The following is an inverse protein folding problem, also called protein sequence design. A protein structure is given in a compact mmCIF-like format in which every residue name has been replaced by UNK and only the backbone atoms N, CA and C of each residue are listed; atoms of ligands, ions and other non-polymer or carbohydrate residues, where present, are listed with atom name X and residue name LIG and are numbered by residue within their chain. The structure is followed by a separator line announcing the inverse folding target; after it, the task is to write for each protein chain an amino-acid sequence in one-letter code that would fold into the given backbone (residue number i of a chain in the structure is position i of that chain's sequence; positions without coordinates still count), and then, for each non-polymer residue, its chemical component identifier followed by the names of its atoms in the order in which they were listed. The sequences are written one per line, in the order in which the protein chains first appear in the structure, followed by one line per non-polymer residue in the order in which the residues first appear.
data_IF_076255568563
#
_entry.id   IF_076255568563
#
_cell.length_a   1.000
_cell.length_b   1.000
_cell.length_c   1.000
_cell.angle_alpha   90.00
_cell.angle_beta   90.00
_cell.angle_gamma   90.00
#
_symmetry.space_group_name_H-M   'P 1'
#
loop_
_entity.id
_entity.type
_entity.pdbx_description
1 polymer ?
#
# COMPACT_ATOMS: atom_id res chain seq x y z
N UNK A 1 14.83 -7.41 -3.30
CA UNK A 1 16.02 -6.84 -4.46
C UNK A 1 17.30 -7.88 -4.06
N UNK A 2 17.92 -8.54 -4.24
CA UNK A 2 19.13 -9.38 -3.99
C UNK A 2 19.92 -9.02 -4.78
N UNK A 3 20.99 -8.53 -4.40
CA UNK A 3 22.42 -7.67 -5.14
C UNK A 3 23.42 -9.12 -5.07
N UNK A 4 24.26 -9.45 -6.57
CA UNK A 4 24.74 -9.87 -7.15
C UNK A 4 26.00 -10.98 -5.99
N UNK A 5 26.42 -9.57 -4.87
CA UNK A 5 27.60 -9.69 -4.32
C UNK A 5 26.93 -10.53 -3.26
N UNK A 6 25.73 -10.90 -2.44
CA UNK A 6 25.33 -11.55 -1.99
C UNK A 6 24.67 -12.69 -2.36
N UNK A 7 24.30 -13.06 -3.55
CA UNK A 7 24.15 -14.09 -4.07
C UNK A 7 25.12 -15.01 -4.29
N UNK A 8 26.44 -14.36 -4.01
CA UNK A 8 27.93 -14.81 -4.81
C UNK A 8 28.57 -15.79 -3.37
N UNK A 9 27.67 -15.21 -2.39
CA UNK A 9 27.89 -15.96 -0.89
C UNK A 9 27.32 -17.31 -0.63
N UNK A 10 26.19 -17.25 -1.18
CA UNK A 10 25.57 -18.44 -1.48
C UNK A 10 25.09 -19.42 -2.35
N UNK A 11 26.06 -19.85 -2.24
CA UNK A 11 26.41 -20.84 -4.00
C UNK A 11 25.24 -21.85 -4.28
N UNK A 12 24.92 -22.45 -3.18
CA UNK A 12 24.14 -23.72 -3.51
C UNK A 12 22.35 -23.46 -3.57
N UNK A 13 22.34 -21.67 -3.08
CA UNK A 13 20.92 -20.78 -2.98
C UNK A 13 20.74 -19.93 -4.34
N UNK A 14 22.40 -19.78 -4.97
CA UNK A 14 22.03 -19.26 -6.25
C UNK A 14 21.91 -20.63 -7.44
N UNK A 15 22.25 -21.38 -7.10
CA UNK A 15 22.01 -22.53 -8.33
C UNK A 15 20.65 -23.18 -8.11
N UNK A 16 19.86 -23.23 -6.59
CA UNK A 16 18.43 -23.35 -6.86
C UNK A 16 17.28 -22.26 -7.58
N UNK A 17 18.23 -21.16 -7.10
CA UNK A 17 17.16 -20.66 -8.28
C UNK A 17 17.32 -20.64 -10.01
N UNK A 18 18.86 -20.69 -10.02
CA UNK A 18 18.84 -20.75 -11.68
C UNK A 18 18.65 -22.28 -12.41
N UNK A 19 17.92 -23.18 -11.51
CA UNK A 19 17.68 -24.56 -11.78
C UNK A 19 15.76 -24.27 -11.69
N UNK A 20 15.01 -23.27 -10.90
CA UNK A 20 14.07 -22.88 -10.73
C UNK A 20 13.86 -22.35 -11.47
N UNK A 21 14.76 -21.51 -11.97
CA UNK A 21 13.75 -20.03 -12.53
C UNK A 21 13.20 -20.18 -13.76
N UNK A 22 11.65 -19.78 -14.16
CA UNK A 22 11.05 -19.42 -15.26
C UNK A 22 9.56 -20.66 -14.88
N UNK A 23 9.64 -21.60 -13.23
CA UNK A 23 8.48 -22.68 -13.40
C UNK A 23 8.93 -23.81 -13.84
N UNK A 24 8.78 -25.04 -12.63
CA UNK A 24 9.18 -26.24 -12.72
C UNK A 24 7.54 -26.77 -12.97
N UNK A 25 6.76 -27.27 -13.53
CA UNK A 25 5.88 -28.74 -13.41
C UNK A 25 5.98 -29.56 -13.13
N UNK A 26 6.45 -30.11 -12.65
CA UNK A 26 6.68 -32.28 -12.44
C UNK A 26 5.24 -33.12 -12.06
N UNK A 27 4.53 -32.45 -12.20
CA UNK A 27 3.06 -33.40 -12.17
C UNK A 27 2.66 -32.97 -10.94
N UNK A 28 3.24 -32.09 -9.94
CA UNK A 28 2.73 -32.21 -8.12
C UNK A 28 2.79 -30.66 -7.83
N UNK A 29 4.08 -29.70 -8.05
CA UNK A 29 4.49 -28.57 -7.66
C UNK A 29 4.58 -27.84 -9.18
N UNK A 30 4.14 -26.55 -8.57
CA UNK A 30 3.94 -25.58 -9.90
C UNK A 30 4.99 -24.22 -8.91
N UNK A 31 6.09 -24.51 -9.41
CA UNK A 31 7.20 -23.82 -8.87
C UNK A 31 7.75 -22.50 -9.55
N UNK A 32 6.75 -21.57 -9.88
CA UNK A 32 7.17 -20.44 -10.52
C UNK A 32 8.10 -19.45 -9.46
N UNK A 33 9.22 -19.75 -10.04
CA UNK A 33 10.15 -19.10 -9.11
C UNK A 33 10.50 -17.75 -9.57
N UNK A 34 10.02 -16.39 -8.78
CA UNK A 34 9.89 -15.66 -9.89
C UNK A 34 11.00 -14.82 -9.58
N UNK A 35 11.98 -14.68 -10.36
CA UNK A 35 13.78 -14.61 -10.50
C UNK A 35 13.62 -14.09 -11.51
N UNK A 36 14.02 -12.55 -11.60
CA UNK A 36 14.08 -11.93 -12.68
C UNK A 36 15.56 -10.60 -12.20
N UNK A 37 16.33 -10.94 -13.69
CA UNK A 37 17.58 -10.37 -13.56
C UNK A 37 17.55 -9.04 -14.65
N UNK A 38 18.32 -8.23 -14.14
CA UNK A 38 18.15 -6.79 -14.87
C UNK A 38 19.51 -7.19 -15.11
N UNK A 39 19.71 -5.80 -16.16
CA UNK A 39 21.80 -5.61 -16.66
C UNK A 39 22.55 -5.39 -15.46
N UNK A 40 22.10 -4.51 -14.67
CA UNK A 40 23.36 -4.71 -13.47
C UNK A 40 23.15 -6.34 -12.74
N UNK A 41 22.61 -7.50 -13.06
CA UNK A 41 22.77 -8.17 -12.46
C UNK A 41 22.14 -8.74 -10.97
N UNK A 42 21.49 -7.71 -10.64
CA UNK A 42 20.27 -7.73 -9.60
C UNK A 42 19.42 -8.41 -9.48
N UNK A 43 18.70 -9.43 -8.80
CA UNK A 43 17.68 -10.14 -8.71
C UNK A 43 16.64 -10.03 -8.03
N UNK A 44 14.56 -9.62 -8.68
CA UNK A 44 13.74 -9.31 -8.48
C UNK A 44 13.19 -10.82 -8.04
N UNK A 45 12.93 -11.09 -6.53
CA UNK A 45 12.25 -12.23 -6.27
C UNK A 45 11.38 -11.71 -5.73
N UNK A 46 9.86 -11.61 -6.38
CA UNK A 46 8.90 -11.27 -6.06
C UNK A 46 7.84 -11.48 -6.78
N UNK A 47 6.40 -12.24 -6.32
CA UNK A 47 5.25 -12.99 -6.56
C UNK A 47 4.25 -11.23 -7.76
N UNK A 48 4.88 -10.48 -7.35
CA UNK A 48 3.93 -9.16 -8.15
C UNK A 48 5.46 -9.20 -9.45
N UNK A 49 4.83 -9.00 -10.49
CA UNK A 49 5.17 -8.97 -11.66
C UNK A 49 5.57 -7.31 -12.66
N UNK A 50 6.44 -6.55 -13.09
CA UNK A 50 6.53 -5.99 -13.68
C UNK A 50 4.88 -5.51 -15.07
N UNK A 51 4.14 -6.78 -15.11
CA UNK A 51 3.06 -7.18 -15.69
C UNK A 51 1.82 -6.60 -15.02
N UNK A 52 2.15 -7.24 -13.70
CA UNK A 52 1.19 -6.71 -13.06
C UNK A 52 0.96 -5.90 -11.89
N UNK A 53 1.95 -4.83 -11.64
CA UNK A 53 2.49 -3.88 -10.99
C UNK A 53 1.53 -2.51 -11.65
N UNK A 54 1.31 -2.31 -13.17
CA UNK A 54 0.32 -1.26 -13.70
C UNK A 54 -0.50 -1.74 -13.24
N UNK A 55 -1.56 -2.69 -12.76
CA UNK A 55 -2.36 -2.94 -13.21
C UNK A 55 -3.29 -2.85 -11.50
N UNK A 56 -1.94 -3.25 -10.61
CA UNK A 56 -2.27 -2.80 -9.12
C UNK A 56 -2.50 -1.44 -8.77
N UNK A 57 -1.82 -0.45 -9.11
CA UNK A 57 -0.96 0.94 -9.20
C UNK A 57 -2.23 1.53 -9.94
N UNK A 58 -2.93 0.86 -10.84
CA UNK A 58 -3.90 1.94 -11.46
C UNK A 58 -5.19 2.07 -10.59
N UNK A 59 -5.12 0.96 -9.58
CA UNK A 59 -6.12 1.26 -8.94
C UNK A 59 -6.33 1.66 -7.26
N UNK A 60 -4.72 1.39 -6.99
CA UNK A 60 -4.17 2.12 -5.83
C UNK A 60 -4.09 3.80 -5.73
N UNK A 61 -3.89 4.27 -6.96
CA UNK A 61 -3.41 5.18 -7.11
C UNK A 61 -4.54 6.09 -7.66
N UNK A 62 -6.12 5.97 -7.11
CA UNK A 62 -7.20 6.50 -7.59
C UNK A 62 -7.66 7.17 -6.48
N UNK A 63 -8.56 8.18 -6.41
CA UNK A 63 -8.68 9.33 -5.09
C UNK A 63 -10.64 8.47 -4.81
N UNK A 64 -11.07 7.61 -5.77
CA UNK A 64 -12.62 7.27 -5.38
C UNK A 64 -11.85 5.98 -5.01
N UNK A 65 -11.00 5.42 -4.95
CA UNK A 65 -10.90 3.80 -4.55
C UNK A 65 -9.81 3.97 -3.20
N UNK A 66 -8.47 3.58 -3.46
CA UNK A 66 -7.63 3.60 -2.16
C UNK A 66 -6.70 4.70 -1.71
N UNK A 67 -6.83 5.86 -2.71
CA UNK A 67 -5.83 6.53 -2.60
C UNK A 67 -6.23 7.54 -1.64
N UNK A 68 -6.58 8.02 -0.51
CA UNK A 68 -7.07 9.00 -0.02
C UNK A 68 -5.68 10.22 0.41
N UNK A 69 -6.58 11.36 0.17
CA UNK A 69 -5.32 12.52 0.81
C UNK A 69 -4.22 12.24 1.96
N UNK A 70 -4.73 11.20 2.87
CA UNK A 70 -3.51 10.42 4.16
C UNK A 70 -2.85 9.29 4.04
N UNK A 71 -3.03 8.80 2.88
CA UNK A 71 -2.45 7.02 2.60
C UNK A 71 -3.71 6.55 1.62
N UNK A 72 -3.12 5.22 1.88
CA UNK A 72 -3.62 4.16 1.05
C UNK A 72 -4.78 3.44 1.93
N UNK A 73 -6.16 3.61 2.04
CA UNK A 73 -7.00 2.85 2.31
C UNK A 73 -6.49 1.08 2.58
N UNK A 74 -7.46 0.92 4.08
CA UNK A 74 -7.32 -0.77 3.61
C UNK A 74 -8.42 -1.82 2.96
N UNK A 75 -9.29 -0.86 2.57
CA UNK A 75 -10.67 -1.20 1.32
C UNK A 75 -10.83 -0.45 0.91
N UNK A 76 -10.92 -0.11 -0.27
CA UNK A 76 -11.16 0.29 -1.80
C UNK A 76 -12.49 1.41 -1.11
N UNK A 77 -12.55 2.65 -1.54
CA UNK A 77 -13.84 3.47 -1.14
C UNK A 77 -15.23 3.24 -2.06
N UNK A 78 -14.78 2.43 -3.06
CA UNK A 78 -15.53 2.52 -4.23
C UNK A 78 -16.53 1.40 -3.27
N UNK A 79 -16.14 0.47 -2.12
CA UNK A 79 -17.32 -0.35 -1.11
C UNK A 79 -17.94 0.24 -0.02
N UNK A 80 -17.83 2.19 -0.39
CA UNK A 80 -19.03 2.71 0.05
C UNK A 80 -20.30 3.01 -0.56
N UNK A 81 -20.31 2.42 -2.02
CA UNK A 81 -21.69 2.13 -2.81
C UNK A 81 -21.82 0.68 -3.37
N UNK A 82 -20.54 -0.09 -3.66
CA UNK A 82 -20.99 -1.38 -3.91
C UNK A 82 -20.31 -2.49 -3.16
N UNK A 83 -21.34 -2.89 -2.56
CA UNK A 83 -21.25 -3.35 -0.72
C UNK A 83 -21.62 -5.06 -1.25
N UNK A 84 -22.47 -5.29 -1.77
CA UNK A 84 -22.77 -6.64 -2.38
C UNK A 84 -21.76 -7.31 -3.67
N UNK A 85 -21.47 -8.02 -3.32
CA UNK A 85 -20.56 -9.21 -3.98
C UNK A 85 -21.05 -9.69 -4.88
N UNK A 86 -22.43 -10.58 -4.29
CA UNK A 86 -23.17 -11.75 -4.72
C UNK A 86 -22.79 -12.48 -3.88
N UNK A 87 -23.17 -13.71 -4.37
CA UNK A 87 -23.23 -15.11 -3.32
C UNK A 87 -22.11 -15.99 -3.74
N UNK A 88 -21.39 -16.20 -2.46
CA UNK A 88 -20.49 -17.65 -2.45
C UNK A 88 -21.06 -18.96 -2.16
N UNK A 89 -21.33 -19.77 -3.24
CA UNK A 89 -21.33 -21.17 -2.79
C UNK A 89 -20.89 -21.79 -1.31
N UNK A 90 -21.71 -22.41 -0.31
CA UNK A 90 -21.59 -22.74 0.75
C UNK A 90 -21.85 -21.77 2.07
N UNK A 91 -21.08 -20.61 1.31
CA UNK A 91 -20.96 -19.22 2.58
C UNK A 91 -22.36 -18.62 2.97
N UNK A 92 -23.05 -18.12 1.51
CA UNK A 92 -23.81 -17.39 1.23
C UNK A 92 -23.70 -15.60 0.98
N UNK A 93 -24.16 -14.99 1.10
CA UNK A 93 -24.59 -13.62 0.57
C UNK A 93 -22.92 -13.45 0.93
N UNK A 94 -22.05 -12.66 0.19
CA UNK A 94 -20.82 -12.01 0.62
C UNK A 94 -21.24 -10.28 0.49
N UNK A 95 -21.05 -9.75 1.40
CA UNK A 95 -20.88 -8.38 1.75
C UNK A 95 -19.46 -8.10 2.45
N UNK A 96 -19.02 -6.69 1.79
CA UNK A 96 -17.95 -5.89 1.92
C UNK A 96 -18.67 -4.44 1.94
N UNK A 97 -18.42 -3.40 3.09
CA UNK A 97 -18.73 -2.13 3.73
C UNK A 97 -17.58 -1.35 4.14
N UNK A 98 -16.85 -0.32 2.99
CA UNK A 98 -16.08 1.11 3.65
C UNK A 98 -16.48 1.45 4.91
N UNK A 99 -15.76 1.92 5.70
CA UNK A 99 -16.26 1.75 7.06
C UNK A 99 -14.58 2.57 7.62
N UNK A 100 -14.59 3.96 6.77
CA UNK A 100 -13.54 4.65 7.43
C UNK A 100 -12.68 4.75 8.91
N UNK A 101 -13.32 4.94 9.79
CA UNK A 101 -12.79 5.01 10.92
C UNK A 101 -13.13 3.72 11.88
N UNK A 102 -14.51 4.18 12.66
CA UNK A 102 -15.07 3.38 13.96
C UNK A 102 -15.79 3.02 13.32
N UNK A 103 -16.48 1.86 13.84
CA UNK A 103 -17.19 0.68 13.17
C UNK A 103 -18.53 1.21 13.07
N UNK A 104 -19.70 0.91 12.47
CA UNK A 104 -21.12 1.05 12.69
C UNK A 104 -21.74 0.06 13.59
N UNK A 105 -20.92 -1.12 13.94
CA UNK A 105 -21.54 -2.12 15.03
C UNK A 105 -20.51 -2.10 16.14
N UNK A 106 -21.01 -2.26 17.13
CA UNK A 106 -20.41 -2.63 18.55
C UNK A 106 -19.34 -3.78 18.75
N UNK A 107 -19.32 -5.01 17.49
CA UNK A 107 -18.15 -5.73 17.40
C UNK A 107 -16.85 -5.52 17.43
N UNK A 108 -16.20 -5.77 18.27
CA UNK A 108 -14.54 -5.61 18.53
C UNK A 108 -14.58 -3.88 18.86
N UNK A 109 -15.10 -3.76 19.77
CA UNK A 109 -15.45 -2.86 20.49
C UNK A 109 -14.99 -1.51 20.07
N UNK A 110 -16.13 -1.57 18.55
CA UNK A 110 -16.42 0.04 18.01
C UNK A 110 -15.10 -0.01 17.11
N UNK A 111 -14.30 -0.75 16.88
CA UNK A 111 -13.34 -0.46 15.82
C UNK A 111 -13.52 -1.10 14.24
N UNK A 112 -13.97 -0.03 13.19
CA UNK A 112 -14.13 -0.65 11.96
C UNK A 112 -12.59 -1.82 11.45
N UNK A 113 -11.41 -1.65 12.01
CA UNK A 113 -9.72 -1.87 11.48
C UNK A 113 -9.79 -2.07 10.27
N UNK A 114 -9.73 -3.67 9.52
CA UNK A 114 -9.63 -3.19 8.16
C UNK A 114 -10.54 -3.05 7.53
N UNK A 115 -11.45 -2.31 7.31
CA UNK A 115 -12.82 -2.02 6.63
C UNK A 115 -12.55 -0.61 5.93
N UNK A 116 -11.41 0.04 6.19
CA UNK A 116 -11.18 1.66 5.46
C UNK A 116 -10.03 2.04 6.07
N UNK A 117 -9.76 1.95 7.12
CA UNK A 117 -9.15 3.37 7.93
C UNK A 117 -7.20 2.79 7.15
N UNK A 118 -6.45 3.97 7.10
CA UNK A 118 -5.39 4.12 6.75
C UNK A 118 -4.65 3.35 8.34
N UNK A 119 -3.36 1.97 7.46
CA UNK A 119 -2.92 1.77 8.44
C UNK A 119 -1.46 1.91 8.26
N UNK A 120 -0.78 2.87 9.10
CA UNK A 120 0.81 3.36 8.57
C UNK A 120 1.61 2.17 8.57
N UNK A 121 1.78 1.18 9.12
CA UNK A 121 2.61 0.43 8.89
C UNK A 121 2.75 -0.57 7.29
N UNK A 122 1.20 -0.77 7.26
CA UNK A 122 1.08 -1.10 5.79
C UNK A 122 1.55 -0.33 4.51
N UNK A 123 1.35 0.62 5.07
CA UNK A 123 1.35 2.04 4.10
C UNK A 123 2.82 1.82 4.23
N UNK A 124 3.86 1.99 5.20
CA UNK A 124 5.50 1.70 4.72
C UNK A 124 5.91 0.68 4.62
N UNK A 125 4.80 -0.48 4.46
CA UNK A 125 5.92 -1.67 3.43
C UNK A 125 5.60 -1.93 2.30
N UNK A 126 4.42 -1.00 1.60
CA UNK A 126 4.05 -1.01 0.59
C UNK A 126 5.29 0.37 0.03
N UNK A 127 4.95 1.59 0.25
CA UNK A 127 6.23 2.67 -0.31
C UNK A 127 7.65 2.19 0.08
N UNK A 128 8.07 1.12 1.24
CA UNK A 128 9.27 0.14 0.85
C UNK A 128 9.48 -0.49 -0.45
N UNK A 129 8.19 -1.47 -0.73
CA UNK A 129 8.32 -2.01 -1.61
C UNK A 129 8.30 -1.51 -3.23
N UNK A 130 7.51 -0.29 -3.03
CA UNK A 130 7.54 0.44 -4.37
C UNK A 130 9.26 1.02 -4.65
N UNK A 131 9.86 1.57 -3.44
CA UNK A 131 11.58 1.85 -3.29
C UNK A 131 12.43 0.39 -4.21
N UNK A 132 12.14 -0.61 -3.77
CA UNK A 132 12.59 -1.75 -4.16
C UNK A 132 12.40 -1.97 -5.26
N UNK A 133 10.91 -2.16 -6.32
CA UNK A 133 10.54 -2.12 -7.31
C UNK A 133 11.35 -1.10 -8.40
N UNK A 134 11.41 -0.19 -7.98
CA UNK A 134 12.18 1.14 -8.65
C UNK A 134 13.70 0.63 -8.77
N UNK A 135 14.58 0.35 -7.54
CA UNK A 135 15.63 0.06 -7.75
C UNK A 135 15.94 -1.08 -8.88
N UNK A 136 14.74 -1.70 -8.81
CA UNK A 136 15.30 -3.13 -9.79
C UNK A 136 14.77 -2.23 -11.33
N UNK A 137 13.39 -1.75 -11.65
CA UNK A 137 13.15 -1.48 -12.67
C UNK A 137 13.35 -0.17 -13.27
N UNK A 138 14.44 0.77 -12.33
CA UNK A 138 14.73 2.02 -13.27
C UNK A 138 13.55 3.30 -13.49
N UNK A 139 13.98 4.06 -14.08
CA UNK A 139 13.31 5.66 -13.86
C UNK A 139 12.53 5.18 -15.11
N UNK A 140 12.66 4.77 -16.11
CA UNK A 140 11.99 4.40 -17.45
C UNK A 140 10.67 3.62 -17.18
N UNK A 141 10.55 3.12 -16.15
CA UNK A 141 9.17 2.36 -15.80
C UNK A 141 8.37 3.56 -14.67
N UNK A 142 7.28 4.15 -15.95
CA UNK A 142 6.33 4.61 -15.21
C UNK A 142 5.09 4.77 -15.34
N UNK A 143 3.87 4.97 -14.61
CA UNK A 143 2.85 4.69 -14.21
C UNK A 143 2.06 6.38 -14.51
N UNK A 144 1.05 6.10 -15.51
CA UNK A 144 0.01 7.57 -15.12
C UNK A 144 -0.42 6.98 -13.69
N UNK A 145 -0.82 8.11 -13.50
CA UNK A 145 -1.01 8.47 -12.04
C UNK A 145 -3.04 9.76 -12.00
N UNK A 146 -3.67 8.80 -11.68
CA UNK A 146 -5.08 9.22 -12.20
C UNK A 146 -5.50 10.87 -10.84
N UNK A 147 -4.75 11.00 -10.28
CA UNK A 147 -5.03 11.72 -9.43
C UNK A 147 -4.51 13.06 -9.55
N UNK A 148 -3.29 12.66 -10.48
CA UNK A 148 -3.07 14.02 -10.75
C UNK A 148 -2.60 14.05 -12.94
N UNK A 149 -4.13 14.30 -12.82
CA UNK A 149 -4.01 14.56 -14.18
C UNK A 149 -3.85 13.28 -15.27
N UNK A 150 -3.54 12.00 -14.86
CA UNK A 150 -2.76 10.67 -15.81
C UNK A 150 -1.29 11.92 -16.10
N UNK A 151 -0.60 12.06 -15.02
CA UNK A 151 1.12 12.29 -15.38
C UNK A 151 1.76 10.92 -14.82
N UNK A 152 2.71 10.83 -15.60
CA UNK A 152 3.16 9.68 -16.03
C UNK A 152 4.75 9.74 -14.48
N UNK A 153 4.46 8.81 -13.74
CA UNK A 153 5.88 9.34 -12.49
C UNK A 153 6.04 7.61 -12.30
N UNK A 154 7.29 7.74 -12.24
CA UNK A 154 8.17 6.44 -11.68
C UNK A 154 7.57 5.89 -10.47
N UNK A 155 8.32 4.95 -10.37
CA UNK A 155 7.84 4.25 -9.03
C UNK A 155 8.37 4.84 -7.86
N UNK A 156 9.53 5.61 -7.25
CA UNK A 156 9.97 5.91 -6.22
C UNK A 156 9.33 7.49 -6.29
N UNK A 157 9.20 8.22 -7.23
CA UNK A 157 7.80 9.36 -7.09
C UNK A 157 6.45 9.36 -6.33
N UNK A 158 6.14 8.12 -7.17
CA UNK A 158 4.72 7.40 -6.65
C UNK A 158 5.03 7.23 -5.07
N UNK A 159 5.82 6.11 -4.74
CA UNK A 159 6.38 5.78 -3.38
C UNK A 159 6.54 7.30 -2.46
N UNK A 160 7.00 8.70 -3.20
CA UNK A 160 6.84 10.19 -2.26
C UNK A 160 5.91 10.51 -2.44
N UNK A 161 4.66 10.21 -3.16
CA UNK A 161 3.34 10.75 -3.72
C UNK A 161 2.98 10.09 -1.83
N UNK A 162 2.71 8.73 -1.58
CA UNK A 162 1.97 8.11 -0.94
C UNK A 162 3.10 8.56 0.73
N UNK A 163 3.56 8.73 0.77
CA UNK A 163 4.63 9.00 1.57
C UNK A 163 4.49 10.18 2.62
N UNK A 164 4.31 11.61 1.76
CA UNK A 164 3.79 12.95 1.91
C UNK A 164 2.08 12.64 2.36
N UNK A 165 1.52 12.23 1.88
CA UNK A 165 0.26 11.90 2.22
C UNK A 165 -0.18 11.31 3.54
N UNK A 166 0.96 10.86 4.43
CA UNK A 166 1.23 9.59 5.57
C UNK A 166 1.62 10.58 6.12
N UNK A 167 2.26 11.72 5.99
CA UNK A 167 2.96 13.20 6.30
C UNK A 167 1.80 13.86 7.04
N UNK A 168 1.02 14.19 5.96
CA UNK A 168 -0.20 15.00 5.95
C UNK A 168 -1.34 14.49 7.14
N UNK A 169 -1.09 13.33 7.86
CA UNK A 169 -1.95 13.26 8.49
C UNK A 169 -1.44 13.98 9.89
N UNK A 170 -0.01 14.48 9.62
CA UNK A 170 0.58 14.66 11.25
C UNK A 170 0.66 16.33 10.74
N UNK A 171 0.90 16.93 9.35
CA UNK A 171 1.01 18.30 9.15
C UNK A 171 -0.05 18.82 9.37
N UNK A 172 0.27 20.45 9.53
CA UNK A 172 -0.44 21.46 10.17
C UNK A 172 -1.81 21.56 8.37
N UNK A 173 -3.06 21.56 8.27
CA UNK A 173 -3.70 22.05 7.10
C UNK A 173 -3.35 23.39 7.03
N UNK A 174 -3.72 23.89 5.85
CA UNK A 174 -3.85 25.53 6.06
C UNK A 174 -5.26 26.54 6.57
N UNK A 175 -6.00 25.34 7.28
CA UNK A 175 -6.52 26.00 8.81
C UNK A 175 -5.37 25.73 9.85
N UNK A 176 -4.75 25.49 10.14
CA UNK A 176 -3.87 25.32 10.87
C UNK A 176 -4.05 24.27 12.05
N UNK A 177 -4.93 23.20 11.09
CA UNK A 177 -4.85 21.84 12.05
C UNK A 177 -4.37 20.79 11.71
N UNK A 178 -4.09 19.60 12.69
CA UNK A 178 -3.53 18.34 12.70
C UNK A 178 -4.64 17.38 12.39
N UNK A 179 -4.65 16.73 10.85
CA UNK A 179 -5.62 16.19 10.69
C UNK A 179 -6.09 14.91 11.67
N UNK A 180 -4.89 14.04 12.25
CA UNK A 180 -4.96 12.77 13.39
C UNK A 180 -5.55 13.71 14.66
N UNK A 181 -6.06 14.70 14.80
CA UNK A 181 -6.24 14.88 15.87
C UNK A 181 -7.83 15.44 15.45
N UNK A 182 -9.26 15.34 16.76
CA UNK A 182 -10.14 15.94 16.85
C UNK A 182 -10.48 17.62 16.59
N UNK A 183 -11.33 18.37 15.88
CA UNK A 183 -11.34 19.44 15.49
C UNK A 183 -11.25 19.95 16.69
N UNK A 184 -11.70 19.75 17.89
CA UNK A 184 -11.70 20.57 19.44
C UNK A 184 -11.01 19.88 20.17
N UNK A 185 -9.91 19.11 19.64
CA UNK A 185 -8.84 18.80 20.67
C UNK A 185 -8.31 19.79 21.24
N UNK A 186 -7.87 19.42 22.27
CA UNK A 186 -6.39 20.52 22.88
C UNK A 186 -4.82 20.74 22.12
N UNK A 187 -4.61 19.39 21.50
CA UNK A 187 -3.68 18.66 20.71
C UNK A 187 -3.82 20.05 19.46
N UNK A 188 -4.83 20.64 19.27
CA UNK A 188 -4.89 21.05 17.68
C UNK A 188 -4.52 22.99 18.30
N UNK A 189 -4.68 23.26 19.37
CA UNK A 189 -4.37 24.90 19.67
C UNK A 189 -3.58 25.11 20.87
N UNK A 190 -3.43 24.17 22.11
CA UNK A 190 -3.08 24.77 23.20
C UNK A 190 -1.27 24.73 23.16
N UNK A 191 -0.88 25.78 23.62
CA UNK A 191 0.67 26.00 23.31
C UNK A 191 1.49 24.86 23.89
N UNK A 192 1.01 23.95 24.89
CA UNK A 192 1.93 23.10 25.71
C UNK A 192 1.52 21.66 24.89
N UNK A 193 0.47 21.07 24.15
CA UNK A 193 0.45 20.23 23.43
C UNK A 193 0.32 20.07 22.15
N UNK A 194 0.27 21.38 21.53
CA UNK A 194 0.36 21.40 20.16
C UNK A 194 1.70 21.08 18.89
N UNK A 195 2.39 20.63 19.52
CA UNK A 195 3.47 19.99 18.86
C UNK A 195 3.89 18.68 19.84
N UNK A 196 2.79 18.46 20.25
CA UNK A 196 2.89 16.63 20.96
C UNK A 196 2.14 15.82 19.78
N UNK A 197 3.11 15.09 19.10
CA UNK A 197 2.61 14.26 17.94
C UNK A 197 2.03 12.97 19.07
N UNK A 198 0.97 11.85 18.08
CA UNK A 198 0.63 10.70 19.17
C UNK A 198 0.05 9.66 18.21
N UNK A 199 0.79 8.61 18.37
CA UNK A 199 0.72 7.16 17.55
C UNK A 199 -0.36 7.07 17.45
N UNK A 200 -1.48 6.34 17.22
CA UNK A 200 -2.56 5.46 16.45
C UNK A 200 -2.18 4.73 15.78
N UNK A 201 -2.84 3.80 16.44
CA UNK A 201 -3.05 2.10 15.53
C UNK A 201 -3.37 2.31 14.14
N UNK A 202 -4.68 3.14 13.65
CA UNK A 202 -5.15 3.54 12.46
C UNK A 202 -5.73 5.01 12.36
N UNK A 203 -5.64 5.52 11.58
CA UNK A 203 -6.41 6.60 11.28
C UNK A 203 -7.49 6.61 10.14
N UNK A 204 -8.78 7.69 10.76
CA UNK A 204 -10.03 7.85 9.41
C UNK A 204 -9.09 7.97 7.99
N UNK A 205 -9.78 7.44 6.97
CA UNK A 205 -9.74 6.97 5.70
C UNK A 205 -9.92 7.93 4.34
N UNK A 206 -10.78 9.39 5.57
CA UNK A 206 -10.80 10.08 4.47
C UNK A 206 -10.74 11.74 5.28
N UNK A 207 -10.57 11.42 6.47
CA UNK A 207 -10.50 12.66 6.97
C UNK A 207 -8.94 12.60 7.91
N UNK A 208 -7.95 11.46 7.77
CA UNK A 208 -6.91 11.45 8.68
C UNK A 208 -7.23 11.62 10.66
N UNK A 209 -8.07 11.61 10.92
CA UNK A 209 -8.08 11.77 12.39
C UNK A 209 -8.08 10.40 12.71
#
# INVERSE_FOLDING_TARGET
VVDRRILAKVPRFRELLRQHRHGVFDGSIICQCPDWENERGEHLLSLVTNRMLPRILKRLLREDEFLSPHGIRSVSRIHATHKHLGTLPGVGEAIIEYVPGESNSGLFGGNSNWRGPIWLPTNYTLVQALEKFHRFLGDNFTIAVPSLGNRELNLKEIGTLIAERLVDIYRRDANGRTPAFPADSPFQHDPHWRDLLQFYEYFHGDTGQ
#
